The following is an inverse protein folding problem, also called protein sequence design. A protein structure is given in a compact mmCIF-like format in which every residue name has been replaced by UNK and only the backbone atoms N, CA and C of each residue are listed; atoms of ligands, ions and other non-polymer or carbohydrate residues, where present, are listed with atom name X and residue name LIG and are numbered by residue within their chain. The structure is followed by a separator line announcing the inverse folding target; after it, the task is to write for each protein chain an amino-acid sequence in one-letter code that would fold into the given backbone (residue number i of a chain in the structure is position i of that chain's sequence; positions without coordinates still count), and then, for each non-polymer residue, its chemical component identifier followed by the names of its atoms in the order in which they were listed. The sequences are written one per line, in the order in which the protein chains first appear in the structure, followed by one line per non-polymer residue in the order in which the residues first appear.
data_IF_675574825626
#
_entry.id   IF_675574825626
#
_cell.length_a   1.000
_cell.length_b   1.000
_cell.length_c   1.000
_cell.angle_alpha   90.00
_cell.angle_beta   90.00
_cell.angle_gamma   90.00
#
_symmetry.space_group_name_H-M   'P 1'
#
loop_
_entity.id
_entity.type
_entity.pdbx_description
1 polymer ?
#
# COMPACT_ATOMS: atom_id res chain seq x y z
N UNK A 1 16.88 -0.48 1.39
CA UNK A 1 15.73 -1.45 0.54
C UNK A 1 14.82 -0.64 -0.32
N UNK A 2 14.11 0.42 0.15
CA UNK A 2 13.03 0.83 -0.57
C UNK A 2 13.67 1.83 -1.73
N UNK A 3 12.73 1.94 -2.68
CA UNK A 3 13.36 2.93 -4.13
C UNK A 3 12.77 4.28 -3.38
N UNK A 4 13.61 5.33 -3.66
CA UNK A 4 13.05 6.55 -3.18
C UNK A 4 11.61 7.05 -4.09
N UNK A 5 11.06 7.80 -3.10
CA UNK A 5 9.88 8.46 -3.71
C UNK A 5 10.01 9.71 -5.00
N UNK A 6 9.58 9.96 -6.33
CA UNK A 6 9.54 10.68 -7.41
C UNK A 6 9.45 12.24 -6.67
N UNK A 7 10.21 13.07 -6.71
CA UNK A 7 10.06 14.42 -6.51
C UNK A 7 8.64 15.08 -6.77
N UNK A 8 8.04 14.54 -7.87
CA UNK A 8 6.47 15.16 -7.75
C UNK A 8 5.94 14.08 -6.79
N UNK A 9 5.35 12.93 -6.70
CA UNK A 9 4.87 12.71 -5.35
C UNK A 9 4.73 13.33 -4.46
N UNK A 10 6.38 13.77 -3.60
CA UNK A 10 6.60 14.32 -2.82
C UNK A 10 6.22 15.63 -2.92
N UNK A 11 6.13 16.31 -3.67
CA UNK A 11 5.14 17.37 -4.02
C UNK A 11 3.83 17.35 -3.96
N UNK A 12 3.23 16.09 -4.18
CA UNK A 12 1.69 15.83 -3.82
C UNK A 12 1.69 15.74 -2.35
N UNK A 13 2.60 15.30 -1.68
CA UNK A 13 2.25 14.84 -0.18
C UNK A 13 2.42 16.15 0.75
N UNK A 14 3.29 16.82 0.23
CA UNK A 14 3.85 18.48 1.05
C UNK A 14 2.18 19.08 0.67
N UNK A 15 1.83 18.99 -0.39
CA UNK A 15 0.39 19.81 -0.59
C UNK A 15 -1.37 19.16 0.14
N UNK A 16 -1.27 18.11 0.62
CA UNK A 16 -2.36 17.00 1.33
C UNK A 16 -2.37 18.06 2.88
N UNK A 17 -3.68 17.99 3.26
CA UNK A 17 -3.87 18.66 4.67
C UNK A 17 -4.22 17.37 5.76
N UNK A 18 -4.84 16.01 4.81
CA UNK A 18 -5.13 15.58 5.20
C UNK A 18 -3.88 13.94 5.44
N UNK A 19 -3.96 13.19 6.39
CA UNK A 19 -3.18 12.04 6.54
C UNK A 19 -3.77 11.04 4.95
N UNK A 20 -2.58 10.33 4.47
CA UNK A 20 -2.87 9.62 3.53
C UNK A 20 -3.01 8.14 3.15
N UNK A 21 -4.06 7.84 2.83
CA UNK A 21 -4.00 6.44 2.70
C UNK A 21 -4.21 6.02 1.16
N UNK A 22 -2.97 4.95 0.59
CA UNK A 22 -2.72 4.48 -0.67
C UNK A 22 -3.17 3.09 -0.72
N UNK A 23 -3.91 2.99 -1.70
CA UNK A 23 -4.46 1.87 -1.79
C UNK A 23 -3.59 1.09 -3.26
N UNK A 24 -2.56 0.35 -3.20
CA UNK A 24 -1.56 -0.12 -3.80
C UNK A 24 -1.82 -1.23 -5.08
N UNK A 25 -1.54 -1.58 -6.17
CA UNK A 25 -1.93 -2.70 -6.74
C UNK A 25 -3.62 -2.23 -6.66
N UNK A 26 -4.47 -1.52 -6.73
CA UNK A 26 -5.95 -1.59 -6.55
C UNK A 26 -6.85 -2.39 -7.46
N UNK A 27 -7.50 -3.26 -7.72
CA UNK A 27 -9.02 -3.70 -8.23
C UNK A 27 -9.86 -3.28 -7.72
N UNK A 28 -11.22 -3.14 -8.75
CA UNK A 28 -12.40 -2.26 -8.34
C UNK A 28 -12.99 -2.98 -7.20
N UNK A 29 -12.66 -3.97 -6.38
CA UNK A 29 -13.70 -4.99 -5.44
C UNK A 29 -12.91 -4.11 -4.35
N UNK A 30 -11.50 -3.79 -4.65
CA UNK A 30 -11.13 -2.77 -2.96
C UNK A 30 -11.20 -1.47 -3.17
N UNK A 31 -12.00 -0.72 -4.06
CA UNK A 31 -12.68 0.29 -4.13
C UNK A 31 -13.36 0.57 -3.35
N UNK A 32 -14.32 -0.64 -4.24
CA UNK A 32 -15.99 -0.53 -3.58
C UNK A 32 -15.88 -1.06 -2.49
N UNK A 33 -15.19 -1.86 -1.72
CA UNK A 33 -14.76 -2.09 0.03
C UNK A 33 -15.09 -0.75 0.85
N UNK A 34 -14.03 -0.21 -0.05
CA UNK A 34 -13.53 1.24 1.00
C UNK A 34 -14.46 2.17 1.04
N UNK A 35 -15.19 1.76 -0.18
CA UNK A 35 -16.17 3.08 -0.61
C UNK A 35 -17.34 2.56 0.52
N UNK A 36 -17.40 1.76 1.07
CA UNK A 36 -18.63 1.90 2.47
C UNK A 36 -18.23 2.31 3.57
N UNK A 37 -16.86 2.80 3.88
CA UNK A 37 -16.04 2.77 5.11
C UNK A 37 -16.25 4.65 5.10
N UNK A 38 -16.17 5.02 6.59
CA UNK A 38 -15.88 6.69 6.29
C UNK A 38 -14.71 7.06 6.27
N UNK A 39 -14.28 7.23 5.18
CA UNK A 39 -12.62 7.81 5.44
C UNK A 39 -12.05 9.26 4.21
N UNK A 40 -13.49 9.85 4.88
CA UNK A 40 -13.57 11.54 4.73
C UNK A 40 -12.24 12.13 5.41
N UNK A 41 -11.62 11.69 6.67
CA UNK A 41 -10.68 12.11 7.54
C UNK A 41 -8.85 11.95 6.39
N UNK A 42 -8.88 11.30 5.67
CA UNK A 42 -7.86 11.13 4.80
C UNK A 42 -7.95 11.69 3.10
N UNK A 43 -6.81 11.69 2.76
CA UNK A 43 -6.64 11.85 1.20
C UNK A 43 -6.37 10.22 0.67
N UNK A 44 -7.07 9.87 0.17
CA UNK A 44 -6.96 8.40 -0.73
C UNK A 44 -6.28 8.47 -1.92
N UNK A 45 -5.34 8.09 -2.05
CA UNK A 45 -4.40 7.88 -3.43
C UNK A 45 -4.57 6.05 -4.14
N UNK A 46 -5.23 5.98 -5.41
CA UNK A 46 -5.24 4.87 -5.44
C UNK A 46 -4.44 4.61 -6.90
N UNK A 47 -3.09 3.70 -6.55
CA UNK A 47 -2.89 3.16 -7.78
C UNK A 47 -3.20 1.89 -8.23
N UNK A 48 -4.41 2.00 -9.72
CA UNK A 48 -4.62 0.86 -10.46
C UNK A 48 -3.70 -0.15 -10.54
N UNK A 49 -4.22 -1.54 -10.38
CA UNK A 49 -3.12 -2.75 -10.97
C UNK A 49 -3.37 -2.70 -12.50
N UNK A 50 -4.58 -2.47 -12.96
CA UNK A 50 -4.55 -2.09 -14.32
C UNK A 50 -4.83 -0.75 -14.83
N UNK A 51 -4.24 0.18 -15.49
CA UNK A 51 -4.57 1.46 -15.95
C UNK A 51 -5.76 1.19 -16.30
N UNK A 52 -6.03 0.17 -17.47
CA UNK A 52 -7.69 0.24 -18.02
C UNK A 52 -8.57 0.63 -16.74
N UNK A 53 -8.59 0.15 -15.73
CA UNK A 53 -9.43 -0.02 -15.08
C UNK A 53 -9.66 1.36 -14.05
N UNK A 54 -8.60 2.28 -13.82
CA UNK A 54 -8.79 3.62 -13.28
C UNK A 54 -9.96 4.49 -13.28
N UNK A 55 -10.76 4.89 -14.94
CA UNK A 55 -11.81 5.10 -14.52
C UNK A 55 -13.20 4.43 -13.87
N UNK A 56 -13.00 3.18 -14.36
CA UNK A 56 -14.51 2.28 -13.55
C UNK A 56 -14.11 2.09 -11.81
N UNK A 57 -12.69 2.39 -11.47
CA UNK A 57 -12.06 2.32 -9.92
C UNK A 57 -12.80 4.15 -9.32
N UNK A 58 -12.23 5.20 -10.28
CA UNK A 58 -12.84 6.33 -9.70
C UNK A 58 -14.44 6.35 -9.48
N UNK A 59 -14.98 5.53 -10.73
CA UNK A 59 -16.46 5.79 -10.27
C UNK A 59 -17.12 5.20 -9.59
N UNK A 60 -16.75 3.96 -8.84
CA UNK A 60 -16.82 2.92 -7.48
C UNK A 60 -16.69 3.73 -6.77
N UNK A 61 -15.26 4.80 -6.06
CA UNK A 61 -15.74 5.49 -5.05
C UNK A 61 -16.47 6.97 -5.29
N UNK A 62 -18.09 6.04 -4.48
CA UNK A 62 -18.70 6.95 -5.10
C UNK A 62 -19.03 8.10 -3.63
N UNK A 63 -18.32 7.97 -2.65
CA UNK A 63 -18.34 9.18 -1.67
C UNK A 63 -17.22 10.40 -2.30
N UNK A 64 -16.70 10.40 -3.44
CA UNK A 64 -15.93 11.14 -3.86
C UNK A 64 -15.97 11.89 -4.95
N UNK A 65 -17.22 11.73 -5.62
CA UNK A 65 -18.27 12.26 -6.73
C UNK A 65 -17.91 13.93 -6.62
N UNK A 66 -18.82 14.37 -5.59
CA UNK A 66 -18.47 15.86 -5.06
C UNK A 66 -17.06 16.59 -4.64
N UNK A 67 -16.24 15.65 -4.27
CA UNK A 67 -14.71 16.47 -3.42
C UNK A 67 -13.77 16.42 -4.59
N UNK A 68 -12.75 17.02 -4.13
CA UNK A 68 -11.63 17.53 -5.08
C UNK A 68 -11.07 16.15 -5.31
N UNK A 69 -11.00 15.84 -7.05
CA UNK A 69 -10.25 14.63 -6.97
C UNK A 69 -9.32 15.29 -8.39
N UNK A 70 -8.45 14.52 -8.57
CA UNK A 70 -7.40 14.72 -9.32
C UNK A 70 -6.20 13.52 -10.04
N UNK A 71 -5.93 13.68 -11.11
CA UNK A 71 -5.18 12.89 -11.67
C UNK A 71 -3.59 13.10 -11.96
N UNK A 72 -2.81 12.10 -11.34
CA UNK A 72 -1.57 12.39 -11.12
C UNK A 72 -0.40 12.68 -12.42
N UNK A 73 -1.45 11.95 -13.44
CA UNK A 73 -0.42 12.22 -14.94
C UNK A 73 -0.78 13.45 -15.46
N UNK A 74 -2.20 14.34 -15.32
CA UNK A 74 -2.26 15.39 -15.92
C UNK A 74 -2.85 16.90 -15.03
N UNK A 75 -2.87 16.40 -13.58
CA UNK A 75 -2.97 17.68 -12.44
C UNK A 75 -1.49 17.77 -12.15
N UNK A 76 -1.66 19.16 -11.62
CA UNK A 76 -0.82 20.26 -10.56
C UNK A 76 -0.75 19.55 -9.42
N UNK A 77 0.18 19.49 -8.39
CA UNK A 77 -0.01 19.14 -6.97
C UNK A 77 -0.71 20.14 -6.27
N UNK A 78 -1.81 19.53 -5.69
CA UNK A 78 -2.55 20.82 -4.22
C UNK A 78 -3.57 19.26 -4.02
N UNK A 79 -4.27 20.09 -2.64
CA UNK A 79 -4.78 19.22 -1.82
C UNK A 79 -5.78 18.45 -2.53
N UNK A 80 -5.87 17.07 -2.31
CA UNK A 80 -6.87 16.28 -3.18
C UNK A 80 -7.73 15.38 -1.84
N UNK A 81 -9.02 14.89 -2.00
CA UNK A 81 -9.36 13.79 -0.90
C UNK A 81 -9.20 12.75 -2.23
N UNK A 82 -9.13 12.67 -3.34
CA UNK A 82 -9.11 11.37 -4.05
C UNK A 82 -8.17 11.81 -5.28
N UNK A 83 -6.69 11.31 -5.27
CA UNK A 83 -5.74 11.13 -6.24
C UNK A 83 -5.62 9.88 -6.79
N UNK A 84 -5.85 9.75 -8.11
CA UNK A 84 -5.81 8.86 -9.28
C UNK A 84 -4.30 8.74 -9.94
N UNK A 85 -3.90 7.82 -9.81
CA UNK A 85 -1.84 7.35 -9.51
C UNK A 85 -1.57 6.40 -10.98
N UNK A 86 -2.00 7.46 -12.16
CA UNK A 86 -1.54 6.76 -13.49
C UNK A 86 -0.25 6.62 -13.78
N UNK A 87 0.80 6.62 -13.02
CA UNK A 87 2.24 6.44 -13.33
C UNK A 87 2.88 5.02 -13.22
N UNK A 88 3.13 3.84 -14.27
CA UNK A 88 4.09 3.15 -13.56
C UNK A 88 5.35 3.30 -13.12
N UNK A 89 5.70 2.30 -12.46
CA UNK A 89 6.80 1.66 -11.76
C UNK A 89 7.41 2.84 -10.46
N UNK A 90 5.87 3.57 -10.19
CA UNK A 90 6.56 4.40 -8.78
C UNK A 90 5.55 3.59 -7.31
N UNK A 91 5.15 2.57 -7.37
CA UNK A 91 4.45 1.99 -6.05
C UNK A 91 5.12 2.60 -4.77
N UNK A 92 6.45 1.42 -5.09
CA UNK A 92 7.13 1.24 -4.51
C UNK A 92 7.70 2.38 -3.08
N UNK A 93 8.20 3.84 -4.42
CA UNK A 93 8.04 4.87 -3.64
C UNK A 93 7.06 5.69 -2.83
N UNK A 94 5.86 5.81 -3.83
CA UNK A 94 4.73 6.05 -2.43
C UNK A 94 4.78 5.21 -1.62
N UNK A 95 4.68 3.94 -0.86
CA UNK A 95 4.87 3.71 0.13
C UNK A 95 5.13 4.21 1.42
N UNK A 96 6.33 5.19 1.17
CA UNK A 96 7.53 5.51 1.94
C UNK A 96 6.29 7.15 2.21
N UNK A 97 5.42 7.84 1.54
CA UNK A 97 4.72 8.56 1.56
C UNK A 97 3.72 8.55 2.33
N UNK A 98 3.07 7.71 2.05
CA UNK A 98 1.74 6.93 2.86
C UNK A 98 1.85 7.16 4.29
N UNK A 99 0.50 7.12 4.92
CA UNK A 99 0.30 7.16 6.67
C UNK A 99 -0.12 5.81 6.71
N UNK A 100 -1.10 5.47 5.72
CA UNK A 100 -2.05 4.18 5.92
C UNK A 100 -1.41 3.71 4.33
N UNK A 101 -1.83 2.26 4.29
CA UNK A 101 -1.36 1.30 3.03
C UNK A 101 -2.35 0.37 3.32
N UNK A 102 -3.27 0.19 1.78
CA UNK A 102 -4.15 -0.80 1.56
C UNK A 102 -3.38 -2.16 0.40
N UNK A 103 -3.21 -3.10 0.24
CA UNK A 103 -2.85 -3.95 -0.76
C UNK A 103 -4.07 -4.22 -1.45
N UNK A 104 -3.80 -4.11 -2.34
CA UNK A 104 -5.35 -4.24 -3.47
C UNK A 104 -5.39 -5.99 -3.63
N UNK A 105 -6.91 -5.87 -4.26
CA UNK A 105 -6.88 -7.58 -4.63
C UNK A 105 -6.78 -8.39 -4.02
N UNK A 106 -7.07 -8.15 -2.36
CA UNK A 106 -7.72 -8.83 -1.20
C UNK A 106 -9.59 -9.14 -1.36
N UNK A 107 -9.79 -8.05 -1.96
CA UNK A 107 -11.15 -8.02 -2.04
C UNK A 107 -11.89 -8.94 -2.87
N UNK A 108 -11.13 -9.17 -4.01
CA UNK A 108 -11.07 -9.87 -5.06
C UNK A 108 -10.65 -10.87 -4.73
N UNK A 109 -9.77 -11.82 -6.05
CA UNK A 109 -9.64 -12.75 -5.94
C UNK A 109 -8.29 -13.29 -4.99
N UNK A 110 -7.05 -12.35 -4.72
CA UNK A 110 -5.99 -12.71 -3.93
C UNK A 110 -5.45 -11.28 -3.71
N UNK A 111 -4.61 -11.35 -2.89
CA UNK A 111 -4.10 -9.77 -2.50
C UNK A 111 -2.78 -10.10 -3.17
N UNK A 112 -2.28 -8.78 -3.38
CA UNK A 112 -0.56 -8.99 -3.87
C UNK A 112 0.74 -8.95 -2.82
N UNK A 113 1.78 -9.08 -3.13
CA UNK A 113 2.88 -9.12 -2.14
C UNK A 113 2.83 -7.50 -1.44
N UNK A 114 2.99 -7.85 -0.36
CA UNK A 114 2.89 -6.50 0.58
C UNK A 114 4.70 -6.51 1.05
N UNK A 115 5.62 -7.10 0.63
CA UNK A 115 6.96 -7.05 1.14
C UNK A 115 7.66 -5.25 0.93
N UNK A 116 6.98 -4.82 -0.80
CA UNK A 116 7.88 -2.98 -0.54
C UNK A 116 6.87 -2.41 0.51
N UNK A 117 6.19 -2.79 0.94
CA UNK A 117 4.83 -1.59 1.47
C UNK A 117 6.26 -1.83 3.29
N UNK A 118 6.16 -3.11 3.64
CA UNK A 118 6.70 -3.58 4.78
C UNK A 118 8.61 -2.64 5.01
N UNK A 119 8.94 -3.02 3.52
CA UNK A 119 10.52 -2.78 3.61
C UNK A 119 10.87 -0.98 3.79
N UNK A 120 9.29 -0.18 3.35
CA UNK A 120 9.29 1.40 3.91
C UNK A 120 8.92 1.34 5.30
N UNK A 121 8.60 0.66 5.72
CA UNK A 121 8.48 0.77 7.59
C UNK A 121 6.21 0.87 7.65
N UNK A 122 5.61 0.23 6.46
CA UNK A 122 4.24 0.55 6.27
C UNK A 122 3.76 -1.18 7.12
N UNK A 123 3.04 -0.75 7.86
CA UNK A 123 2.04 -1.90 8.31
C UNK A 123 0.98 -1.24 7.50
N UNK A 124 0.63 -2.89 6.26
CA UNK A 124 -0.45 -2.87 5.80
C UNK A 124 -1.17 -3.52 5.59
N UNK A 125 -2.63 -3.02 5.53
CA UNK A 125 -4.11 -4.04 5.37
C UNK A 125 -4.11 -4.10 4.29
N UNK A 126 -5.22 -5.14 4.13
CA UNK A 126 -5.03 -6.29 2.98
C UNK A 126 -6.85 -6.96 2.83
N UNK A 127 -7.49 -7.29 2.32
CA UNK A 127 -8.79 -7.96 2.42
C UNK A 127 -8.55 -9.21 2.57
N UNK A 128 -9.88 -10.36 2.45
CA UNK A 128 -9.75 -11.39 3.55
C UNK A 128 -9.19 -12.19 2.37
N UNK A 129 -8.98 -12.26 0.88
CA UNK A 129 -8.08 -13.31 0.04
C UNK A 129 -6.59 -13.16 -0.11
N UNK A 130 -6.04 -13.13 1.02
CA UNK A 130 -4.41 -12.90 1.30
C UNK A 130 -3.19 -14.08 1.01
N UNK A 131 -3.62 -15.10 1.69
CA UNK A 131 -3.05 -16.36 2.50
C UNK A 131 -2.76 -17.23 0.73
N UNK A 132 -2.82 -16.28 -0.66
CA UNK A 132 -2.18 -17.00 -1.75
C UNK A 132 -0.94 -16.78 -1.99
N UNK A 133 -0.47 -15.69 -1.46
CA UNK A 133 1.06 -15.19 -1.59
C UNK A 133 2.01 -15.85 -0.26
N UNK A 134 3.45 -16.91 -0.46
CA UNK A 134 3.62 -17.34 0.33
C UNK A 134 4.22 -16.49 1.91
N UNK A 135 5.02 -15.11 1.27
CA UNK A 135 5.82 -13.96 2.04
C UNK A 135 4.31 -13.60 3.15
N UNK A 136 3.49 -13.16 2.28
CA UNK A 136 1.81 -12.54 3.27
C UNK A 136 1.97 -13.74 4.79
N UNK A 137 2.28 -15.03 4.51
CA UNK A 137 1.57 -15.64 5.78
C UNK A 137 3.14 -15.38 6.94
N UNK A 138 4.18 -14.89 6.71
CA UNK A 138 5.12 -14.14 7.28
C UNK A 138 4.84 -12.88 8.04
N UNK A 139 4.41 -12.18 7.00
CA UNK A 139 4.25 -10.62 7.37
C UNK A 139 2.96 -11.24 8.62
N UNK A 140 2.11 -11.55 8.10
CA UNK A 140 0.51 -11.79 9.41
C UNK A 140 1.25 -12.28 10.45
N UNK A 141 1.98 -13.26 10.05
CA UNK A 141 2.70 -14.00 11.54
C UNK A 141 3.56 -13.26 12.51
N UNK A 142 4.29 -11.57 11.67
CA UNK A 142 4.98 -10.90 12.41
C UNK A 142 3.91 -9.71 12.84
N UNK A 143 3.28 -9.35 12.35
CA UNK A 143 1.96 -8.16 12.81
C UNK A 143 1.95 -6.95 11.69
N UNK A 144 2.82 -7.61 10.31
CA UNK A 144 3.53 -6.08 9.56
C UNK A 144 2.47 -5.98 8.25
N UNK A 145 1.23 -7.43 8.16
CA UNK A 145 0.24 -7.25 7.27
C UNK A 145 -1.03 -7.31 8.21
N UNK A 146 -2.11 -7.17 8.33
CA UNK A 146 -2.99 -6.61 8.79
C UNK A 146 -4.40 -7.41 7.67
N UNK A 147 -4.69 -8.61 7.54
CA UNK A 147 -5.69 -9.39 7.05
C UNK A 147 -7.20 -8.25 7.98
N UNK A 148 -7.86 -7.98 7.14
CA UNK A 148 -9.50 -7.54 7.21
C UNK A 148 -10.47 -7.70 6.60
N UNK A 149 -11.38 -9.30 7.14
CA UNK A 149 -12.35 -9.94 7.36
C UNK A 149 -13.48 -8.84 6.34
N UNK A 150 -13.91 -8.24 7.62
CA UNK A 150 -14.79 -7.10 7.45
C UNK A 150 -14.77 -5.65 7.29
N UNK A 151 -15.99 -4.65 7.06
CA UNK A 151 -15.32 -3.69 7.35
C UNK A 151 -15.35 -3.15 8.70
N UNK A 152 -15.55 -3.64 9.74
CA UNK A 152 -14.85 -3.32 11.11
C UNK A 152 -13.49 -3.52 11.12
N UNK A 153 -13.18 -4.85 10.73
CA UNK A 153 -11.27 -4.72 10.75
C UNK A 153 -10.59 -3.63 9.85
N UNK A 154 -11.09 -3.57 9.02
CA UNK A 154 -10.64 -2.29 8.20
C UNK A 154 -10.63 -0.78 8.88
N UNK A 155 -12.25 -0.86 9.65
CA UNK A 155 -12.19 0.43 10.55
C UNK A 155 -11.47 0.32 11.65
N UNK A 156 -10.69 -0.65 11.89
CA UNK A 156 -10.22 -0.90 13.25
C UNK A 156 -8.64 -0.45 12.81
N UNK A 157 -8.08 -1.11 11.31
CA UNK A 157 -6.79 -0.65 11.20
C UNK A 157 -6.97 0.85 10.79
N UNK A 158 -7.60 1.53 10.10
CA UNK A 158 -7.95 2.92 10.13
C UNK A 158 -7.65 3.86 11.23
N UNK A 159 -7.89 3.32 12.12
CA UNK A 159 -7.74 4.18 13.51
C UNK A 159 -6.69 4.10 14.11
N UNK A 160 -5.76 3.28 13.85
CA UNK A 160 -4.64 3.16 14.13
C UNK A 160 -3.58 3.87 13.52
N UNK A 161 -3.62 4.35 12.13
CA UNK A 161 -2.97 5.57 10.95
C UNK A 161 -2.77 6.38 12.30
N UNK A 162 -1.50 6.89 12.35
CA UNK A 162 -0.90 7.40 12.92
C UNK A 162 -0.30 7.67 14.46
N UNK A 163 -1.29 6.49 14.99
CA UNK A 163 -0.77 5.82 16.28
C UNK A 163 1.08 5.57 16.44
N UNK A 164 1.38 6.35 17.81
CA UNK A 164 2.92 5.50 18.20
C UNK A 164 2.96 3.88 18.18
N UNK A 165 2.02 3.09 18.48
CA UNK A 165 2.22 1.81 18.29
C UNK A 165 2.55 1.24 16.41
N UNK A 166 1.96 2.24 16.03
CA UNK A 166 1.94 1.44 14.09
C UNK A 166 2.92 2.04 13.92
N UNK A 167 3.48 2.96 13.83
CA UNK A 167 4.92 4.00 13.78
C UNK A 167 5.81 3.22 14.35
N UNK A 168 5.98 2.41 15.66
CA UNK A 168 7.07 1.57 16.44
C UNK A 168 7.04 0.32 15.27
N UNK A 169 5.58 -0.25 15.62
CA UNK A 169 5.74 -1.65 14.72
C UNK A 169 6.46 -1.68 13.10
N UNK A 170 5.84 -0.03 12.60
CA UNK A 170 6.58 -0.37 11.14
C UNK A 170 8.08 0.24 11.10
N UNK A 171 8.85 0.23 12.07
CA UNK A 171 10.46 0.21 12.31
C UNK A 171 10.65 -0.79 12.08
N UNK A 172 9.81 -2.15 13.32
CA UNK A 172 10.40 -3.27 13.39
C UNK A 172 10.38 -3.77 12.16
N UNK A 173 9.35 -3.46 11.22
CA UNK A 173 9.01 -4.22 9.93
C UNK A 173 10.38 -3.92 8.80
N UNK A 174 10.43 -2.91 9.02
CA UNK A 174 11.81 -1.95 8.37
C UNK A 174 12.81 -3.14 8.83
N UNK A 175 13.34 -2.95 10.09
CA UNK A 175 14.35 -3.74 10.38
C UNK A 175 14.18 -5.30 10.13
N UNK A 176 13.11 -5.88 10.51
CA UNK A 176 13.26 -7.58 9.99
C UNK A 176 13.45 -7.38 8.92
N UNK A 177 12.74 -7.00 7.82
CA UNK A 177 12.76 -6.86 6.03
C UNK A 177 14.64 -6.41 5.78
N UNK A 178 15.53 -5.98 6.24
CA UNK A 178 16.53 -5.33 6.07
C UNK A 178 17.64 -6.99 7.05
N UNK A 179 17.24 -7.90 7.64
CA UNK A 179 17.29 -8.94 8.30
C UNK A 179 17.36 -10.03 7.14
N UNK A 180 16.23 -10.38 6.31
CA UNK A 180 15.33 -11.08 5.41
C UNK A 180 16.36 -10.95 3.95
N UNK A 181 17.07 -9.69 4.26
CA UNK A 181 17.87 -9.56 2.63
C UNK A 181 19.00 -10.19 2.16
N UNK A 182 19.70 -10.37 1.54
CA UNK A 182 20.57 -11.25 0.91
C UNK A 182 20.49 -12.42 0.63
N UNK A 183 19.12 -12.41 0.08
CA UNK A 183 18.55 -14.32 -0.56
C UNK A 183 19.70 -14.35 -1.64
N UNK A 184 20.12 -13.21 -2.76
CA UNK A 184 21.15 -13.73 -3.24
C UNK A 184 22.29 -14.25 -3.31
N UNK A 185 23.11 -13.40 -2.28
CA UNK A 185 24.10 -13.80 -1.85
C UNK A 185 24.38 -15.01 -1.36
N UNK A 186 23.46 -14.96 -0.47
CA UNK A 186 23.53 -16.73 0.16
C UNK A 186 23.61 -17.86 -0.51
N UNK A 187 22.21 -17.43 -1.72
CA UNK A 187 22.62 -18.85 -2.96
C UNK A 187 23.58 -18.42 -3.65
N UNK A 188 24.34 -17.54 -4.10
CA UNK A 188 25.72 -17.40 -4.33
C UNK A 188 26.53 -18.41 -3.75
N UNK A 189 26.92 -18.07 -2.39
CA UNK A 189 27.47 -18.98 -1.27
C UNK A 189 27.51 -20.70 -1.26
N UNK A 190 26.29 -20.84 -1.33
CA UNK A 190 25.48 -22.36 -1.34
C UNK A 190 26.24 -23.06 -2.53
N UNK A 191 25.97 -22.26 -4.05
CA UNK A 191 26.26 -22.52 -4.95
C UNK A 191 27.73 -22.90 -4.95
N UNK A 192 28.41 -22.07 -5.00
CA UNK A 192 30.30 -21.97 -4.72
C UNK A 192 30.10 -22.95 -4.08
N UNK A 193 30.12 -23.50 -2.92
CA UNK A 193 30.12 -24.57 -1.93
C UNK A 193 30.09 -26.27 -2.83
N UNK A 194 28.93 -26.01 -3.12
CA UNK A 194 28.49 -26.93 -4.25
C UNK A 194 29.65 -27.58 -5.10
N UNK A 195 30.08 -26.17 -5.76
CA UNK A 195 30.87 -26.72 -7.16
C UNK A 195 32.42 -26.55 -6.49
N UNK A 196 32.50 -26.49 -5.32
CA UNK A 196 34.18 -27.18 -4.64
C UNK A 196 34.10 -28.47 -4.43
N UNK A 197 33.07 -29.30 -4.18
CA UNK A 197 33.09 -30.85 -4.50
C UNK A 197 33.24 -31.98 -5.61
#
# INVERSE_FOLDING_TARGET
LGKPADKKFVAWKKAQNKPIILIGSAHIEDCVSLDQLDISAFSLWVVPHHLEDFKRQQQSLTQFKSSQTSNSSIDKPRATDLLMVTEFGVLAGLYALADGVVIGGGWGKATHNALEATAQGKIAACGPHWDSIPENHDLVAQGFLYPTETHVDMTAYLNRIGSDSMIEQGKLAQEWMLEQSGAAEKIVKVLEQAVQL
#
